data_IF_678421350343
#
_entry.id   IF_678421350343
#
_cell.length_a   1.000
_cell.length_b   1.000
_cell.length_c   1.000
_cell.angle_alpha   90.00
_cell.angle_beta   90.00
_cell.angle_gamma   90.00
#
_symmetry.space_group_name_H-M   'P 1'
#
loop_
_entity.id
_entity.type
_entity.pdbx_description
1 polymer ?
#
# COMPACT_ATOMS: atom_id res chain seq x y z
N UNK A 1 -15.19 16.41 12.71
CA UNK A 1 -14.66 15.47 13.83
C UNK A 1 -14.21 15.71 14.84
N UNK A 2 -14.71 15.92 16.41
CA UNK A 2 -13.72 16.52 17.53
C UNK A 2 -13.68 14.81 17.76
N UNK A 3 -11.87 14.67 17.22
CA UNK A 3 -11.22 13.09 17.58
C UNK A 3 -10.21 13.26 18.65
N UNK A 4 -10.33 12.41 19.62
CA UNK A 4 -9.61 12.41 20.47
C UNK A 4 -8.18 12.15 19.66
N UNK A 5 -7.14 12.49 21.04
CA UNK A 5 -5.87 12.29 20.55
C UNK A 5 -5.25 11.25 20.06
N UNK A 6 -5.83 10.19 21.15
CA UNK A 6 -5.61 8.96 20.50
C UNK A 6 -6.21 8.25 18.91
N UNK A 7 -7.24 8.87 18.53
CA UNK A 7 -7.85 8.24 17.60
C UNK A 7 -7.33 9.10 16.40
N UNK A 8 -6.34 10.35 16.42
CA UNK A 8 -5.48 11.12 15.31
C UNK A 8 -4.68 10.20 15.60
N UNK A 9 -3.95 9.64 16.80
CA UNK A 9 -2.46 8.61 16.57
C UNK A 9 -3.33 7.67 15.56
N UNK A 10 -4.43 7.15 15.69
CA UNK A 10 -4.87 5.63 15.19
C UNK A 10 -4.92 6.01 13.39
N UNK A 11 -5.36 7.22 13.15
CA UNK A 11 -4.83 7.55 11.95
C UNK A 11 -3.79 7.98 10.89
N UNK A 12 -2.76 8.49 11.99
CA UNK A 12 -2.00 8.72 11.63
C UNK A 12 -0.80 7.69 11.33
N UNK A 13 -0.90 6.89 11.76
CA UNK A 13 -0.43 4.86 11.76
C UNK A 13 -0.95 4.17 10.67
N UNK A 14 -2.53 4.64 10.33
CA UNK A 14 -3.14 4.13 9.12
C UNK A 14 -2.56 4.37 8.02
N UNK A 15 -2.41 6.06 8.00
CA UNK A 15 -1.77 7.05 7.13
C UNK A 15 -0.30 6.06 6.60
N UNK A 16 0.39 5.84 7.32
CA UNK A 16 1.96 5.41 7.24
C UNK A 16 1.68 4.41 6.48
N UNK A 17 0.90 3.07 6.58
CA UNK A 17 0.69 2.36 6.22
C UNK A 17 0.26 2.26 4.48
N UNK A 18 -0.52 3.24 4.68
CA UNK A 18 -1.14 3.51 2.75
C UNK A 18 -0.07 4.06 2.28
N UNK A 19 1.13 4.93 2.74
CA UNK A 19 2.28 5.59 2.07
C UNK A 19 3.36 4.30 1.95
N UNK A 20 3.68 3.53 2.98
CA UNK A 20 4.18 2.46 2.68
C UNK A 20 3.73 1.63 1.70
N UNK A 21 2.80 0.97 1.42
CA UNK A 21 2.03 0.64 0.45
C UNK A 21 2.18 1.36 -0.98
N UNK A 22 2.02 2.28 -1.21
CA UNK A 22 2.50 2.97 -2.09
C UNK A 22 4.08 3.38 -2.59
N UNK A 23 4.63 3.15 -1.52
CA UNK A 23 5.89 3.23 -1.83
C UNK A 23 6.75 1.79 -2.36
N UNK A 24 6.09 0.88 -1.96
CA UNK A 24 6.32 -0.62 -2.52
C UNK A 24 6.41 -1.09 -3.90
N UNK A 25 5.07 -0.32 -4.20
CA UNK A 25 4.68 -0.07 -5.48
C UNK A 25 5.63 0.24 -6.39
N UNK A 26 6.15 1.75 -5.87
CA UNK A 26 6.56 2.76 -6.78
C UNK A 26 8.26 1.60 -7.31
N UNK A 27 8.82 1.95 -5.60
CA UNK A 27 10.30 1.44 -5.68
C UNK A 27 10.21 0.09 -6.18
N UNK A 28 9.32 -0.82 -6.42
CA UNK A 28 9.40 -2.04 -7.05
C UNK A 28 9.08 -2.10 -8.17
N UNK A 29 8.41 -0.99 -8.61
CA UNK A 29 8.46 -1.04 -10.14
C UNK A 29 9.54 -0.71 -11.14
N UNK A 30 10.62 0.39 -10.27
CA UNK A 30 11.87 0.75 -10.56
C UNK A 30 12.67 -0.55 -10.44
N UNK A 31 12.55 -1.45 -9.45
CA UNK A 31 13.36 -2.18 -9.33
C UNK A 31 13.14 -3.36 -10.50
N UNK A 32 12.18 -3.93 -10.98
CA UNK A 32 11.39 -4.40 -11.86
C UNK A 32 12.17 -4.00 -13.61
N UNK A 33 11.96 -2.53 -13.54
CA UNK A 33 12.59 -1.55 -15.01
C UNK A 33 13.15 -2.43 -15.76
N UNK A 34 14.41 -2.91 -15.42
CA UNK A 34 16.02 -3.07 -16.56
C UNK A 34 15.28 -4.77 -16.71
N UNK A 35 14.25 -5.67 -15.98
CA UNK A 35 13.99 -6.73 -16.45
C UNK A 35 12.59 -6.49 -17.57
N UNK A 36 12.17 -5.58 -17.66
CA UNK A 36 10.97 -5.39 -18.60
C UNK A 36 11.29 -4.46 -19.66
N UNK A 37 12.30 -3.88 -19.38
CA UNK A 37 13.26 -3.25 -20.84
C UNK A 37 14.14 -4.56 -21.07
N UNK A 38 14.21 -5.67 -21.05
CA UNK A 38 15.44 -6.78 -21.49
C UNK A 38 14.69 -7.08 -22.98
N UNK A 39 15.77 -7.25 -24.05
CA UNK A 39 16.05 -7.95 -25.10
C UNK A 39 15.24 -9.41 -25.29
N UNK A 40 15.72 -9.91 -24.00
CA UNK A 40 15.21 -11.32 -23.86
C UNK A 40 13.91 -11.37 -23.15
N UNK A 41 12.93 -12.09 -23.79
CA UNK A 41 11.70 -12.95 -23.62
C UNK A 41 11.48 -13.56 -22.01
N UNK A 42 12.69 -14.35 -21.82
CA UNK A 42 12.65 -15.19 -20.32
C UNK A 42 12.45 -13.61 -19.27
N UNK A 43 13.59 -12.84 -19.37
CA UNK A 43 14.21 -11.63 -18.87
C UNK A 43 12.64 -10.65 -18.52
N UNK A 44 11.95 -10.25 -19.76
CA UNK A 44 10.69 -9.59 -19.70
C UNK A 44 9.62 -10.14 -18.69
N UNK A 45 9.40 -12.04 -19.21
CA UNK A 45 8.49 -12.50 -18.39
C UNK A 45 8.18 -12.17 -17.27
N UNK A 46 9.43 -12.52 -16.11
CA UNK A 46 9.99 -12.51 -14.98
C UNK A 46 10.03 -10.69 -14.67
N UNK A 47 10.32 -10.10 -15.40
CA UNK A 47 10.19 -8.61 -14.76
C UNK A 47 8.60 -8.27 -14.32
N UNK A 48 7.64 -8.98 -15.79
CA UNK A 48 6.34 -9.07 -15.71
C UNK A 48 5.12 -9.95 -14.34
N UNK A 49 6.15 -10.69 -14.00
CA UNK A 49 5.55 -11.57 -13.08
C UNK A 49 6.43 -11.08 -11.52
N UNK A 50 7.21 -10.48 -11.49
CA UNK A 50 7.73 -9.49 -10.48
C UNK A 50 6.74 -8.33 -10.27
N UNK A 51 6.26 -7.36 -11.16
CA UNK A 51 5.68 -6.44 -10.92
C UNK A 51 4.14 -6.27 -10.86
N UNK A 52 3.69 -7.56 -10.99
CA UNK A 52 2.12 -8.17 -10.74
C UNK A 52 2.34 -8.33 -9.07
N UNK A 53 2.98 -9.46 -8.44
CA UNK A 53 3.46 -9.50 -7.36
C UNK A 53 3.35 -8.34 -6.42
N UNK A 54 4.26 -7.14 -7.14
CA UNK A 54 5.11 -6.04 -6.34
C UNK A 54 3.62 -5.25 -5.71
N UNK A 55 2.84 -5.16 -7.18
CA UNK A 55 1.39 -4.27 -7.28
C UNK A 55 0.33 -5.11 -6.47
N UNK A 56 0.40 -6.57 -6.13
CA UNK A 56 -0.60 -7.09 -5.54
C UNK A 56 -0.24 -6.88 -3.62
N UNK A 57 1.13 -7.06 -3.75
CA UNK A 57 1.86 -6.99 -2.19
C UNK A 57 1.57 -5.03 -1.26
N UNK A 58 1.51 -4.41 -2.28
CA UNK A 58 1.37 -3.11 -2.18
C UNK A 58 0.12 -2.81 -2.12
N UNK A 59 -0.43 -3.08 -3.05
CA UNK A 59 -2.30 -3.12 -2.99
C UNK A 59 -2.41 -3.34 -1.69
N UNK A 60 -2.30 -4.92 -1.06
CA UNK A 60 -2.92 -5.48 0.27
C UNK A 60 -2.64 -4.43 1.51
N UNK A 61 -0.84 -4.20 1.72
CA UNK A 61 -0.38 -3.30 2.41
C UNK A 61 -1.42 -1.66 2.85
N UNK A 62 -1.90 -1.23 1.09
CA UNK A 62 -2.58 0.39 1.22
C UNK A 62 -3.64 -0.22 1.95
N UNK A 63 -4.41 -1.62 1.77
CA UNK A 63 -5.78 -1.82 1.65
C UNK A 63 -5.89 -1.93 3.57
N UNK A 64 -5.30 -2.51 4.00
CA UNK A 64 -4.61 -2.55 5.33
C UNK A 64 -4.91 -1.49 6.26
N UNK A 65 -4.39 -0.41 5.34
CA UNK A 65 -3.95 1.19 6.25
C UNK A 65 -5.41 1.43 5.82
N UNK A 66 -5.84 1.52 4.62
CA UNK A 66 -7.34 2.06 4.56
C UNK A 66 -8.38 1.42 5.72
N UNK A 67 -8.39 -0.14 5.85
CA UNK A 67 -9.35 -0.67 6.57
C UNK A 67 -9.48 -0.12 8.33
N UNK A 68 -7.51 0.02 8.37
CA UNK A 68 -7.72 0.54 9.10
C UNK A 68 -8.47 1.97 9.74
N UNK A 69 -8.40 2.88 9.05
CA UNK A 69 -8.78 4.20 8.74
C UNK A 69 -10.42 3.76 9.19
N UNK A 70 -10.82 3.42 8.53
CA UNK A 70 -12.08 2.85 8.58
C UNK A 70 -12.94 2.52 9.55
N UNK A 71 -12.01 1.82 10.01
CA UNK A 71 -12.67 0.65 11.32
C UNK A 71 -12.36 2.60 12.79
N UNK A 72 -11.17 3.03 13.03
CA UNK A 72 -11.12 3.82 13.41
C UNK A 72 -12.37 5.05 13.12
N UNK A 73 -13.07 5.36 12.31
CA UNK A 73 -13.83 6.13 11.88
C UNK A 73 -15.13 5.66 12.26
N UNK A 74 -15.63 4.39 11.70
CA UNK A 74 -16.75 3.84 12.16
C UNK A 74 -17.12 3.45 14.15
N UNK A 75 -16.03 3.32 14.71
CA UNK A 75 -15.67 3.13 16.05
C UNK A 75 -15.96 4.78 16.71
N UNK A 76 -15.57 5.64 16.18
CA UNK A 76 -15.64 6.73 16.40
C UNK A 76 -17.17 7.66 16.22
N UNK A 77 -17.63 7.28 15.33
CA UNK A 77 -19.02 7.36 14.45
C UNK A 77 -19.93 6.43 16.00
N UNK A 78 -20.44 5.34 16.35
CA UNK A 78 -20.83 4.48 16.93
C UNK A 78 -20.32 5.25 18.34
N UNK A 79 -19.69 5.50 18.59
CA UNK A 79 -19.96 6.61 19.95
C UNK A 79 -20.12 7.90 20.77
N UNK A 80 -20.73 8.61 19.16
CA UNK A 80 -21.81 9.63 19.39
C UNK A 80 -23.29 9.09 19.63
#
# INVERSE_FOLDING_TARGET
>A
MNLSPEEYGAYWGASIRVAVGVLVVFFGYRLADPLLSHPEAGATILGIVLTVGIVLAGSFITVLGIARVVRTAVDAEMRR
#
